data_IF_157680287900
#
_entry.id   IF_157680287900
#
_cell.length_a   1.000
_cell.length_b   1.000
_cell.length_c   1.000
_cell.angle_alpha   90.00
_cell.angle_beta   90.00
_cell.angle_gamma   90.00
#
_symmetry.space_group_name_H-M   'P 1'
#
loop_
_entity.id
_entity.type
_entity.pdbx_description
1 polymer ?
#
# COMPACT_ATOMS: atom_id res chain seq x y z
N UNK A 1 6.83 -14.55 16.51
CA UNK A 1 7.45 -14.14 15.06
C UNK A 1 8.39 -14.25 15.43
N UNK A 2 8.86 -14.90 13.85
CA UNK A 2 11.11 -14.31 13.84
C UNK A 2 10.26 -12.87 13.02
N UNK A 3 11.33 -12.02 12.96
CA UNK A 3 11.39 -10.88 12.52
C UNK A 3 10.62 -10.67 10.59
N UNK A 4 11.22 -11.88 10.02
CA UNK A 4 10.58 -12.40 8.89
C UNK A 4 9.32 -12.60 8.46
N UNK A 5 8.80 -13.18 9.18
CA UNK A 5 7.52 -13.71 9.31
C UNK A 5 6.44 -12.47 9.82
N UNK A 6 6.67 -11.29 10.70
CA UNK A 6 6.49 -10.17 10.86
C UNK A 6 6.08 -9.22 9.50
N UNK A 7 7.70 -9.20 8.93
CA UNK A 7 7.65 -8.69 7.65
C UNK A 7 6.39 -9.15 6.31
N UNK A 8 6.64 -10.08 6.50
CA UNK A 8 5.36 -10.82 5.62
C UNK A 8 3.88 -10.63 5.79
N UNK A 9 3.87 -10.15 6.79
CA UNK A 9 2.57 -10.05 7.67
C UNK A 9 2.43 -8.54 7.03
N UNK A 10 3.25 -7.37 7.59
CA UNK A 10 2.89 -6.11 7.39
C UNK A 10 3.30 -5.71 6.12
N UNK A 11 3.68 -5.97 4.69
CA UNK A 11 4.25 -5.49 3.26
C UNK A 11 3.44 -5.60 2.97
N UNK A 12 2.27 -6.69 2.64
CA UNK A 12 1.26 -6.51 1.95
C UNK A 12 0.02 -5.17 2.38
N UNK A 13 0.24 -5.06 3.68
CA UNK A 13 -0.71 -3.91 4.26
C UNK A 13 -0.38 -2.80 4.01
N UNK A 14 0.94 -2.78 3.98
CA UNK A 14 1.78 -1.21 3.70
C UNK A 14 1.03 -1.02 1.87
N UNK A 15 1.48 -2.19 0.92
CA UNK A 15 1.16 -1.82 -0.28
C UNK A 15 -0.24 -1.44 -0.50
N UNK A 16 -1.01 -2.03 0.10
CA UNK A 16 -2.75 -1.94 -0.13
C UNK A 16 -2.95 -0.36 0.52
N UNK A 17 -2.03 -0.22 2.03
CA UNK A 17 -2.21 1.61 2.31
C UNK A 17 -1.85 2.74 1.38
N UNK A 18 -0.70 2.27 0.81
CA UNK A 18 0.17 3.14 0.01
C UNK A 18 -0.81 3.14 -1.70
N UNK A 19 -1.20 2.57 -1.91
CA UNK A 19 -2.17 2.54 -3.19
C UNK A 19 -3.59 3.42 -2.81
N UNK A 20 -4.11 3.55 -1.71
CA UNK A 20 -5.02 4.00 -1.23
C UNK A 20 -4.85 5.77 -1.47
N UNK A 21 -3.31 5.92 -0.69
CA UNK A 21 -2.77 7.33 -0.60
C UNK A 21 -2.37 7.47 -2.17
N UNK A 22 -1.54 6.37 -3.18
CA UNK A 22 -1.40 7.05 -4.84
C UNK A 22 -2.37 7.14 -5.34
N UNK A 23 -4.06 6.88 -5.24
CA UNK A 23 -5.08 6.77 -5.57
C UNK A 23 -5.56 8.48 -5.16
N UNK A 24 -5.74 8.88 -3.59
CA UNK A 24 -6.16 10.10 -3.26
C UNK A 24 -5.24 10.87 -4.16
N UNK A 25 -3.74 10.80 -3.71
CA UNK A 25 -2.98 12.03 -4.38
C UNK A 25 -3.50 12.45 -5.78
N UNK A 26 -3.53 11.23 -6.61
CA UNK A 26 -3.81 11.46 -8.12
C UNK A 26 -5.13 12.48 -8.30
N UNK A 27 -6.14 11.89 -6.86
CA UNK A 27 -7.57 12.75 -7.22
C UNK A 27 -6.88 14.21 -6.94
N UNK A 28 -6.45 14.46 -6.22
CA UNK A 28 -5.85 16.03 -5.88
C UNK A 28 -4.91 16.69 -6.88
N UNK A 29 -4.19 15.39 -7.30
CA UNK A 29 -3.72 16.22 -8.39
C UNK A 29 -4.56 16.79 -9.44
N UNK A 30 -5.33 16.25 -10.02
CA UNK A 30 -6.31 16.56 -10.86
C UNK A 30 -7.16 17.95 -10.52
N UNK A 31 -7.19 17.83 -9.54
CA UNK A 31 -8.29 19.38 -8.80
C UNK A 31 -7.53 20.89 -9.75
N UNK A 32 -6.52 20.92 -10.49
CA UNK A 32 -5.44 22.21 -10.66
C UNK A 32 -4.86 22.96 -9.60
N UNK A 33 -4.87 22.73 -8.52
CA UNK A 33 -4.24 23.52 -7.17
C UNK A 33 -2.43 23.72 -7.44
N UNK A 34 -2.50 25.00 -7.12
CA UNK A 34 -1.00 24.98 -7.10
C UNK A 34 -0.60 24.01 -6.37
N UNK A 35 0.81 23.40 -6.67
CA UNK A 35 1.60 21.90 -6.22
C UNK A 35 1.25 20.79 -6.52
N UNK A 36 0.21 20.89 -7.97
CA UNK A 36 -0.71 19.38 -8.33
C UNK A 36 0.39 18.52 -8.85
N UNK A 37 1.25 19.24 -9.70
CA UNK A 37 2.71 18.30 -9.89
C UNK A 37 3.56 17.98 -9.34
N UNK A 38 3.86 18.14 -7.83
CA UNK A 38 4.63 17.71 -7.09
C UNK A 38 3.46 16.44 -5.94
N UNK A 39 2.17 16.70 -6.12
CA UNK A 39 1.44 15.52 -5.13
C UNK A 39 1.21 14.58 -6.38
N UNK A 40 1.46 14.71 -7.87
CA UNK A 40 1.09 13.82 -8.81
C UNK A 40 2.87 13.07 -8.85
N UNK A 41 3.79 13.77 -8.63
CA UNK A 41 4.83 13.08 -8.16
C UNK A 41 5.23 11.86 -7.17
N UNK A 42 4.58 12.63 -6.05
CA UNK A 42 4.58 11.96 -4.81
C UNK A 42 3.65 10.72 -4.94
N UNK A 43 2.54 10.39 -5.70
CA UNK A 43 1.65 9.38 -6.19
C UNK A 43 2.78 8.35 -6.80
N UNK A 44 3.50 8.64 -7.42
CA UNK A 44 4.50 8.26 -8.37
C UNK A 44 5.45 7.31 -7.40
N UNK A 45 5.77 8.17 -6.34
CA UNK A 45 6.60 7.53 -5.80
C UNK A 45 6.16 6.09 -4.49
N UNK A 46 4.87 6.71 -4.60
CA UNK A 46 4.17 5.70 -3.97
C UNK A 46 3.82 4.58 -4.52
N UNK A 47 4.02 4.37 -5.85
CA UNK A 47 3.50 3.59 -6.52
C UNK A 47 5.50 2.68 -6.42
N UNK A 48 6.23 3.56 -6.81
CA UNK A 48 7.65 2.83 -6.49
C UNK A 48 8.36 2.42 -5.64
N UNK A 49 7.70 2.49 -4.62
CA UNK A 49 8.13 2.39 -3.16
C UNK A 49 7.00 0.52 -3.04
N UNK A 50 6.04 0.63 -3.54
CA UNK A 50 5.12 -0.70 -3.76
C UNK A 50 6.04 -1.77 -4.46
N UNK A 51 6.20 -1.52 -5.17
CA UNK A 51 7.71 -2.64 -6.67
C UNK A 51 8.79 -2.47 -5.05
N UNK A 52 9.10 -1.70 -5.16
CA UNK A 52 10.32 -2.48 -4.12
C UNK A 52 9.95 -3.10 -2.32
N UNK A 53 8.73 -2.57 -2.33
CA UNK A 53 8.10 -3.79 -1.47
C UNK A 53 8.12 -5.33 -1.40
N UNK A 54 7.68 -5.10 -2.64
CA UNK A 54 6.82 -5.89 -3.48
C UNK A 54 8.14 -7.35 -3.75
N UNK A 55 9.31 -6.68 -4.31
CA UNK A 55 10.54 -7.25 -4.45
C UNK A 55 10.77 -8.05 -3.28
N UNK A 56 10.85 -7.19 -2.26
CA UNK A 56 11.39 -7.69 -0.60
C UNK A 56 10.40 -9.20 -0.19
N UNK A 57 8.96 -8.59 -0.37
CA UNK A 57 8.25 -9.51 -0.07
C UNK A 57 8.57 -11.04 -0.59
N UNK A 58 8.85 -10.96 -2.21
CA UNK A 58 9.09 -11.88 -2.72
C UNK A 58 10.44 -12.73 -2.51
N UNK A 59 11.47 -11.90 -2.02
CA UNK A 59 12.98 -12.35 -1.46
C UNK A 59 12.79 -12.69 0.21
N UNK A 60 11.24 -12.88 0.63
CA UNK A 60 11.31 -12.95 2.07
C UNK A 60 10.35 -14.54 2.06
N UNK A 61 10.12 -14.65 0.89
CA UNK A 61 9.46 -16.32 0.56
C UNK A 61 7.86 -15.85 0.38
N UNK A 62 6.94 -14.59 0.25
CA UNK A 62 6.29 -14.09 -0.54
C UNK A 62 5.10 -14.35 0.99
N UNK A 63 3.95 -13.51 0.60
CA UNK A 63 2.62 -13.61 1.93
C UNK A 63 2.75 -14.63 2.64
N UNK A 64 2.45 -14.62 3.95
CA UNK A 64 1.85 -16.27 4.58
C UNK A 64 0.32 -16.07 4.15
N UNK A 65 0.57 -17.23 3.61
CA UNK A 65 -1.52 -17.74 3.22
C UNK A 65 -2.01 -17.91 4.55
N UNK A 66 -3.52 -16.76 4.78
CA UNK A 66 -4.17 -17.40 5.69
C UNK A 66 -4.60 -15.96 6.21
N UNK A 67 -3.16 -15.07 6.17
CA UNK A 67 -3.68 -13.32 6.33
C UNK A 67 -4.23 -12.36 5.54
N UNK A 68 -5.10 -13.20 4.21
CA UNK A 68 -5.51 -12.54 3.44
C UNK A 68 -6.89 -12.19 4.20
N UNK A 69 -7.10 -10.83 4.17
CA UNK A 69 -8.25 -9.89 5.05
C UNK A 69 -8.89 -10.44 5.79
N UNK A 70 -9.28 -10.28 7.34
CA UNK A 70 -10.33 -10.04 8.23
C UNK A 70 -11.10 -8.82 7.85
N UNK A 71 -12.37 -9.27 6.88
CA UNK A 71 -13.53 -9.18 6.54
C UNK A 71 -13.85 -8.99 7.91
N UNK A 72 -14.26 -8.10 8.63
CA UNK A 72 -15.40 -7.83 9.69
C UNK A 72 -16.29 -7.34 9.05
N UNK A 73 -17.14 -8.10 9.68
CA UNK A 73 -18.99 -7.57 9.18
C UNK A 73 -19.53 -6.49 9.95
N UNK A 74 -19.36 -5.37 9.99
CA UNK A 74 -20.08 -4.57 9.97
C UNK A 74 -21.89 -4.65 10.34
N UNK A 75 -22.38 -5.22 11.83
CA UNK A 75 -23.61 -5.19 11.65
C UNK A 75 -24.67 -3.52 11.37
N UNK A 76 -25.50 -3.44 10.25
CA UNK A 76 -25.97 -2.57 10.58
C UNK A 76 -27.22 -2.46 11.56
N UNK A 77 -27.67 -2.16 12.22
CA UNK A 77 -28.52 -1.06 13.40
C UNK A 77 -29.59 -0.47 12.57
#
# INVERSE_FOLDING_TARGET
>A
MEETEKLRILIPHWIEHNAEHAAEFERWARSGCPGCEHILEAAHYMEAANQALQAALEELGGAVEGHAGHSHPHPHA
#
